data_IF_019013962038
#
_entry.id   IF_019013962038
#
_cell.length_a   1.000
_cell.length_b   1.000
_cell.length_c   1.000
_cell.angle_alpha   90.00
_cell.angle_beta   90.00
_cell.angle_gamma   90.00
#
_symmetry.space_group_name_H-M   'P 1'
#
loop_
_entity.id
_entity.type
_entity.pdbx_description
1 polymer ?
#
# COMPACT_ATOMS: atom_id res chain seq x y z
N UNK A 1 10.65 10.62 -29.69
CA UNK A 1 9.05 10.94 -29.65
C UNK A 1 8.85 11.08 -27.59
N UNK A 2 8.09 11.69 -27.07
CA UNK A 2 7.61 12.46 -26.10
C UNK A 2 7.35 11.69 -25.34
N UNK A 3 7.51 10.60 -24.13
CA UNK A 3 6.57 9.80 -23.92
C UNK A 3 6.11 10.46 -22.43
N UNK A 4 4.96 10.12 -21.46
CA UNK A 4 4.32 11.06 -20.54
C UNK A 4 3.53 9.60 -20.02
N UNK A 5 3.50 9.55 -18.72
CA UNK A 5 2.80 8.56 -17.73
C UNK A 5 1.59 9.21 -17.35
N UNK A 6 0.67 8.46 -17.52
CA UNK A 6 -0.98 9.05 -17.45
C UNK A 6 -2.02 8.00 -16.05
N UNK A 7 -1.98 9.03 -15.35
CA UNK A 7 -2.99 8.32 -13.80
C UNK A 7 -3.98 8.82 -13.84
N UNK A 8 -5.13 7.35 -13.53
CA UNK A 8 -6.02 7.94 -14.01
C UNK A 8 -7.23 7.74 -12.52
N UNK A 9 -7.84 8.64 -12.12
CA UNK A 9 -8.65 9.05 -10.81
C UNK A 9 -9.58 7.90 -10.95
N UNK A 10 -9.42 7.16 -9.32
CA UNK A 10 -10.54 7.06 -9.12
C UNK A 10 -11.59 7.55 -8.22
N UNK A 11 -11.72 6.66 -6.75
CA UNK A 11 -12.59 6.82 -5.89
C UNK A 11 -12.48 8.51 -5.70
N UNK A 12 -11.06 9.56 -5.84
CA UNK A 12 -10.96 10.73 -5.61
C UNK A 12 -12.13 11.66 -6.42
N UNK A 13 -12.41 10.97 -7.20
CA UNK A 13 -13.47 11.51 -8.37
C UNK A 13 -14.70 12.16 -7.92
N UNK A 14 -15.19 10.97 -6.54
CA UNK A 14 -16.11 11.35 -6.14
C UNK A 14 -16.33 11.89 -4.68
N UNK A 15 -15.45 12.73 -4.52
CA UNK A 15 -15.02 13.54 -2.92
C UNK A 15 -15.78 15.01 -3.06
N UNK A 16 -16.27 15.32 -4.22
CA UNK A 16 -17.30 16.73 -4.22
C UNK A 16 -16.01 17.70 -3.35
N UNK A 17 -16.28 18.62 -2.67
CA UNK A 17 -16.06 20.16 -2.31
C UNK A 17 -14.64 19.88 -1.97
N UNK A 18 -13.98 18.80 -1.59
CA UNK A 18 -13.05 18.31 -0.92
C UNK A 18 -11.69 17.94 -2.08
N UNK A 19 -12.63 17.61 -3.42
CA UNK A 19 -11.86 17.01 -4.45
C UNK A 19 -10.31 17.79 -4.41
N UNK A 20 -10.24 18.70 -4.16
CA UNK A 20 -8.98 19.60 -4.77
C UNK A 20 -7.64 19.17 -3.17
N UNK A 21 -8.46 19.17 -2.44
CA UNK A 21 -7.13 18.83 -1.09
C UNK A 21 -6.89 17.32 -2.33
N UNK A 22 -7.96 16.30 -2.39
CA UNK A 22 -7.01 14.86 -2.70
C UNK A 22 -5.98 15.63 -3.70
N UNK A 23 -6.55 15.70 -4.63
CA UNK A 23 -5.73 16.37 -5.56
C UNK A 23 -4.26 16.77 -5.77
N UNK A 24 -4.29 17.77 -4.67
CA UNK A 24 -3.09 18.56 -3.95
C UNK A 24 -1.97 17.08 -3.11
N UNK A 25 -2.43 16.65 -2.42
CA UNK A 25 -2.17 15.67 -1.88
C UNK A 25 -1.69 14.33 -2.93
N UNK A 26 -1.90 13.86 -3.77
CA UNK A 26 -1.38 13.24 -4.99
C UNK A 26 -0.88 13.45 -5.41
N UNK A 27 -0.79 14.92 -6.37
CA UNK A 27 0.04 15.24 -6.89
C UNK A 27 1.57 15.57 -5.74
N UNK A 28 1.52 16.07 -4.80
CA UNK A 28 2.86 15.71 -3.59
C UNK A 28 3.18 14.42 -3.29
N UNK A 29 2.40 13.67 -3.63
CA UNK A 29 3.08 11.83 -3.62
C UNK A 29 3.46 11.58 -4.84
N UNK A 30 3.20 11.86 -6.54
CA UNK A 30 3.30 11.89 -7.72
C UNK A 30 4.87 12.31 -7.83
N UNK A 31 5.18 13.50 -7.11
CA UNK A 31 6.42 14.55 -7.04
C UNK A 31 7.68 13.72 -6.29
N UNK A 32 6.90 13.70 -5.48
CA UNK A 32 8.21 12.95 -4.71
C UNK A 32 8.52 11.61 -4.80
N UNK A 33 7.74 10.88 -5.32
CA UNK A 33 8.08 9.34 -5.72
C UNK A 33 8.88 9.49 -6.92
N UNK A 34 8.37 10.58 -8.41
CA UNK A 34 9.40 10.70 -9.14
C UNK A 34 10.75 11.43 -8.87
N UNK A 35 11.02 12.22 -8.01
CA UNK A 35 12.47 13.17 -7.80
C UNK A 35 12.81 11.95 -7.45
N UNK A 36 12.92 11.02 -6.88
CA UNK A 36 14.12 9.87 -6.93
C UNK A 36 14.72 8.86 -8.09
N UNK A 37 13.96 9.71 -9.47
CA UNK A 37 13.87 9.20 -11.01
C UNK A 37 14.72 10.12 -11.55
N UNK A 38 14.11 11.36 -11.75
CA UNK A 38 14.72 12.51 -12.43
C UNK A 38 13.71 13.33 -12.02
N UNK A 39 13.36 14.79 -12.61
CA UNK A 39 12.31 15.81 -13.16
C UNK A 39 11.42 15.33 -13.74
N UNK A 40 10.10 15.98 -13.09
CA UNK A 40 8.67 15.90 -14.14
C UNK A 40 8.10 17.05 -13.87
N UNK A 41 7.31 17.33 -14.81
CA UNK A 41 6.69 18.35 -14.27
C UNK A 41 4.84 17.10 -14.21
N UNK A 42 4.31 17.62 -13.18
CA UNK A 42 3.48 16.89 -12.39
C UNK A 42 1.94 17.82 -12.19
N UNK A 43 0.67 17.45 -13.26
CA UNK A 43 -0.25 18.55 -13.35
C UNK A 43 -1.43 17.50 -13.54
N UNK A 44 -2.59 18.28 -12.70
CA UNK A 44 -4.11 17.35 -13.40
C UNK A 44 -4.96 18.36 -13.67
N UNK A 45 -5.74 17.26 -14.51
CA UNK A 45 -6.74 18.25 -15.17
C UNK A 45 -7.80 16.97 -16.02
N UNK A 46 -9.03 17.57 -16.05
CA UNK A 46 -9.94 16.59 -16.68
C UNK A 46 -9.63 14.71 -15.52
N UNK A 47 -9.64 15.05 -14.43
CA UNK A 47 -9.80 13.97 -13.13
C UNK A 47 -8.11 12.80 -14.07
N UNK A 48 -7.15 13.22 -14.78
CA UNK A 48 -6.20 12.81 -15.15
C UNK A 48 -4.80 13.48 -14.88
N UNK A 49 -3.95 12.38 -13.79
CA UNK A 49 -2.72 12.84 -13.69
C UNK A 49 -1.71 13.25 -14.49
N UNK A 50 -0.93 14.03 -15.14
CA UNK A 50 0.22 14.07 -16.26
C UNK A 50 1.37 13.94 -15.51
N UNK A 51 2.61 13.04 -15.90
CA UNK A 51 4.03 12.88 -15.46
C UNK A 51 4.26 13.09 -16.31
N UNK A 52 5.22 14.19 -16.87
CA UNK A 52 5.64 14.37 -18.15
C UNK A 52 7.44 14.52 -17.54
N UNK A 53 8.26 13.86 -18.32
CA UNK A 53 9.96 13.82 -18.12
C UNK A 53 10.20 15.32 -18.34
N UNK A 54 11.03 16.08 -17.76
CA UNK A 54 11.78 17.38 -18.05
C UNK A 54 13.20 17.07 -18.11
N UNK A 55 13.71 16.17 -18.56
CA UNK A 55 15.10 15.71 -19.11
C UNK A 55 14.86 14.34 -19.94
N UNK A 56 16.05 14.71 -20.91
CA UNK A 56 15.76 13.40 -22.27
C UNK A 56 16.23 11.65 -21.06
N UNK A 57 17.01 11.91 -20.45
CA UNK A 57 17.53 10.91 -20.11
C UNK A 57 16.82 9.87 -19.09
N UNK A 58 15.58 10.27 -18.97
CA UNK A 58 14.54 9.55 -17.98
C UNK A 58 14.43 7.88 -18.07
N UNK A 59 14.36 7.09 -17.24
CA UNK A 59 14.23 5.90 -17.09
C UNK A 59 12.49 5.73 -16.86
N UNK A 60 12.19 5.69 -18.14
CA UNK A 60 10.80 5.66 -18.21
C UNK A 60 10.32 4.38 -17.60
N UNK A 61 10.73 2.74 -17.09
CA UNK A 61 10.14 1.94 -16.68
C UNK A 61 10.47 1.81 -14.88
N UNK A 62 11.37 2.48 -14.54
CA UNK A 62 11.67 2.88 -12.95
C UNK A 62 10.37 3.95 -12.79
N UNK A 63 10.57 4.99 -13.18
CA UNK A 63 8.97 6.10 -12.93
C UNK A 63 7.98 5.34 -13.20
N UNK A 64 7.33 4.97 -13.99
CA UNK A 64 6.10 4.18 -14.16
C UNK A 64 6.14 3.10 -13.01
N UNK A 65 7.20 2.18 -12.58
CA UNK A 65 7.21 1.39 -11.70
C UNK A 65 6.87 1.98 -10.29
N UNK A 66 7.91 3.13 -9.92
CA UNK A 66 7.58 3.91 -8.90
C UNK A 66 5.84 4.55 -8.79
N UNK A 67 5.65 4.72 -9.65
CA UNK A 67 4.32 5.55 -8.99
C UNK A 67 2.62 4.43 -9.24
N UNK A 68 3.00 3.34 -9.96
CA UNK A 68 1.84 2.28 -9.93
C UNK A 68 1.62 1.61 -9.06
N UNK A 69 2.29 2.04 -7.71
CA UNK A 69 1.98 1.30 -6.41
C UNK A 69 1.17 2.33 -5.49
N UNK A 70 1.15 4.03 -5.73
CA UNK A 70 0.91 5.00 -5.41
C UNK A 70 -0.95 4.60 -5.00
N UNK A 71 -1.59 4.61 -3.72
CA UNK A 71 -2.88 4.30 -3.76
C UNK A 71 -3.37 5.99 -4.29
N UNK A 72 -4.46 5.79 -4.68
CA UNK A 72 -5.44 6.24 -5.46
C UNK A 72 -5.57 6.56 -7.17
N UNK A 73 -4.62 6.26 -7.70
CA UNK A 73 -4.82 6.08 -9.30
C UNK A 73 -5.55 4.59 -9.23
N UNK A 74 -6.69 4.46 -10.12
CA UNK A 74 -7.69 3.07 -10.65
C UNK A 74 -6.57 2.87 -11.81
N UNK A 75 -6.28 3.34 -12.45
CA UNK A 75 -5.54 2.89 -13.90
C UNK A 75 -4.09 3.78 -13.93
N UNK A 76 -3.25 3.42 -14.95
CA UNK A 76 -1.95 4.06 -15.31
C UNK A 76 -1.92 3.74 -17.28
N UNK A 77 -1.04 4.23 -17.21
CA UNK A 77 -0.67 4.14 -18.95
C UNK A 77 0.52 5.03 -18.98
N UNK A 78 1.26 4.15 -19.72
CA UNK A 78 2.35 5.28 -20.53
C UNK A 78 1.80 5.89 -21.86
N UNK A 79 1.73 6.87 -22.32
CA UNK A 79 1.55 7.53 -24.09
C UNK A 79 2.90 8.12 -24.25
N UNK A 80 2.30 7.89 -25.74
CA UNK A 80 3.68 9.29 -26.38
C UNK A 80 2.62 10.26 -26.56
N UNK A 81 2.61 11.74 -26.23
CA UNK A 81 2.53 12.63 -26.85
C UNK A 81 2.65 13.53 -28.45
N UNK A 82 1.40 13.67 -29.08
CA UNK A 82 1.81 14.30 -30.16
C UNK A 82 0.98 15.16 -30.64
N UNK A 83 1.26 16.38 -31.48
CA UNK A 83 0.21 17.32 -32.58
C UNK A 83 -1.14 16.80 -32.64
N UNK A 84 -2.43 17.66 -32.39
CA UNK A 84 -3.67 17.57 -32.83
C UNK A 84 -3.88 17.37 -34.49
N UNK A 85 -3.22 16.61 -34.98
CA UNK A 85 -3.74 16.17 -36.43
C UNK A 85 -2.97 14.74 -36.73
N UNK A 86 -4.35 14.46 -37.54
CA UNK A 86 -4.47 13.29 -38.01
C UNK A 86 -3.51 12.42 -38.51
N UNK A 87 -2.67 12.97 -39.34
CA UNK A 87 -1.07 11.96 -40.16
C UNK A 87 -0.31 12.31 -38.51
N UNK A 88 -0.25 12.80 -38.24
CA UNK A 88 0.56 12.72 -37.18
C UNK A 88 0.18 11.89 -36.15
N UNK A 89 -1.02 11.87 -35.89
CA UNK A 89 -1.56 11.14 -34.81
C UNK A 89 -1.00 9.59 -35.34
N UNK A 90 -1.55 9.22 -36.88
CA UNK A 90 -1.27 8.00 -37.47
C UNK A 90 -0.02 7.38 -37.11
N UNK A 91 1.23 8.68 -37.88
CA UNK A 91 2.66 7.94 -38.00
C UNK A 91 2.98 7.88 -36.52
N UNK A 92 2.71 8.44 -35.16
CA UNK A 92 2.99 8.13 -34.30
C UNK A 92 2.44 6.84 -33.36
N UNK A 93 1.37 6.72 -33.62
CA UNK A 93 0.81 5.54 -33.30
C UNK A 93 1.16 4.32 -33.71
N UNK A 94 1.66 4.23 -35.60
CA UNK A 94 2.61 3.22 -35.68
C UNK A 94 4.00 3.21 -34.98
N UNK A 95 5.03 4.20 -35.04
CA UNK A 95 5.91 4.35 -34.55
C UNK A 95 5.97 3.68 -32.94
N UNK A 96 5.33 4.38 -32.16
CA UNK A 96 5.03 3.80 -30.71
C UNK A 96 4.70 2.05 -30.22
N UNK A 97 3.27 1.86 -31.38
CA UNK A 97 3.02 0.62 -31.04
C UNK A 97 2.82 -0.36 -31.68
N UNK A 98 3.61 0.24 -33.55
CA UNK A 98 4.36 -0.59 -33.60
C UNK A 98 4.30 -2.20 -33.56
N UNK A 99 5.39 -2.39 -32.79
CA UNK A 99 6.18 -3.54 -32.31
C UNK A 99 4.89 -4.33 -31.44
N UNK A 100 4.16 -3.43 -30.75
CA UNK A 100 3.37 -4.28 -30.14
C UNK A 100 2.17 -4.83 -30.65
N UNK A 101 1.96 -4.28 -31.90
CA UNK A 101 0.75 -4.94 -33.05
C UNK A 101 1.83 -6.50 -34.18
N UNK A 102 2.89 -6.50 -33.84
CA UNK A 102 3.06 -7.45 -33.94
C UNK A 102 3.40 -9.13 -33.07
N UNK A 103 2.61 -10.16 -33.54
CA UNK A 103 2.98 -10.69 -32.62
C UNK A 103 1.31 -10.92 -32.16
N UNK A 104 0.28 -10.13 -32.59
CA UNK A 104 -0.95 -10.29 -32.17
C UNK A 104 -2.09 -10.77 -33.75
N UNK A 105 -3.42 -11.12 -33.67
CA UNK A 105 -4.49 -11.28 -34.63
C UNK A 105 -5.41 -10.19 -34.69
N UNK A 106 -5.52 -9.47 -33.22
CA UNK A 106 -6.87 -8.71 -33.72
C UNK A 106 -6.43 -7.39 -33.26
N UNK A 107 -7.32 -6.48 -33.07
CA UNK A 107 -6.94 -5.17 -32.04
C UNK A 107 -7.67 -4.30 -32.68
N UNK A 108 -8.38 -3.38 -32.12
CA UNK A 108 -9.13 -2.21 -31.68
C UNK A 108 -8.31 -1.37 -31.14
N UNK A 109 -9.29 0.15 -32.76
CA UNK A 109 -9.34 1.29 -31.99
C UNK A 109 -9.95 2.15 -30.96
N UNK A 110 -9.68 2.67 -29.86
CA UNK A 110 -10.74 3.42 -29.52
C UNK A 110 -9.97 4.89 -29.32
N UNK A 111 -10.93 5.82 -29.51
CA UNK A 111 -10.94 7.28 -29.26
C UNK A 111 -11.50 7.72 -28.24
N UNK A 112 -11.03 8.90 -27.59
CA UNK A 112 -11.31 9.96 -26.58
C UNK A 112 -11.32 10.68 -27.18
N UNK A 113 -12.47 12.14 -27.38
CA UNK A 113 -11.97 13.41 -27.53
C UNK A 113 -12.86 14.29 -26.79
N UNK A 114 -11.81 14.91 -25.83
CA UNK A 114 -12.22 15.87 -25.02
C UNK A 114 -12.46 17.28 -25.67
N UNK A 115 -10.87 17.25 -26.39
CA UNK A 115 -11.38 18.60 -27.35
C UNK A 115 -11.94 19.07 -28.67
N UNK A 116 -12.78 19.49 -28.56
CA UNK A 116 -14.37 19.58 -29.45
C UNK A 116 -13.70 20.45 -30.69
N UNK A 117 -12.71 21.22 -30.64
CA UNK A 117 -12.36 21.88 -31.83
C UNK A 117 -11.45 20.98 -32.74
N UNK A 118 -10.89 19.52 -32.41
CA UNK A 118 -10.72 18.82 -33.45
C UNK A 118 -11.13 18.69 -34.37
N UNK A 119 -11.29 18.26 -35.38
CA UNK A 119 -11.84 18.52 -36.50
C UNK A 119 -13.09 17.10 -37.33
N UNK A 120 -12.23 15.96 -36.11
CA UNK A 120 -13.03 14.60 -36.47
C UNK A 120 -13.04 13.91 -34.89
N UNK A 121 -14.65 13.69 -35.63
CA UNK A 121 -15.28 12.61 -34.30
C UNK A 121 -14.18 11.67 -33.86
N UNK A 122 -14.97 10.95 -32.46
CA UNK A 122 -14.16 9.83 -32.02
C UNK A 122 -14.41 8.50 -32.82
N UNK A 123 -16.06 8.24 -33.75
CA UNK A 123 -15.85 7.23 -34.31
C UNK A 123 -14.96 7.54 -35.62
N UNK A 124 -15.19 8.65 -36.41
CA UNK A 124 -14.25 8.74 -37.54
C UNK A 124 -12.90 8.83 -37.05
N UNK A 125 -12.71 8.93 -35.94
CA UNK A 125 -10.88 8.75 -35.80
C UNK A 125 -10.37 7.01 -35.29
N UNK A 126 -11.55 6.33 -34.71
CA UNK A 126 -11.24 5.09 -34.61
C UNK A 126 -11.52 4.44 -36.40
N UNK A 127 -12.09 4.85 -36.91
CA UNK A 127 -12.01 3.88 -38.39
C UNK A 127 -10.87 4.26 -39.15
N UNK A 128 -10.86 5.42 -39.16
CA UNK A 128 -9.58 6.07 -39.78
C UNK A 128 -8.24 5.75 -39.68
N UNK A 129 -8.07 5.94 -38.30
CA UNK A 129 -6.33 5.27 -37.58
C UNK A 129 -6.55 3.68 -37.71
N UNK A 130 -7.80 2.95 -37.46
CA UNK A 130 -7.68 1.23 -37.70
C UNK A 130 -7.57 1.18 -38.97
N UNK A 131 -7.98 1.94 -40.19
CA UNK A 131 -7.61 1.45 -41.77
C UNK A 131 -6.15 1.62 -41.76
N UNK A 132 -5.99 3.29 -41.56
CA UNK A 132 -4.30 3.00 -41.69
C UNK A 132 -3.51 1.85 -40.73
N UNK A 133 -3.30 1.60 -40.10
CA UNK A 133 -2.89 0.33 -39.15
C UNK A 133 -3.38 -0.85 -39.66
N UNK A 134 -4.26 -1.64 -40.24
CA UNK A 134 -4.60 -2.51 -41.13
C UNK A 134 -3.74 -2.41 -42.77
N UNK A 135 -3.40 -0.96 -42.90
CA UNK A 135 -2.84 -0.83 -43.98
C UNK A 135 -1.28 -1.52 -43.92
N UNK A 136 -0.91 -0.74 -42.77
CA UNK A 136 0.43 -0.82 -42.21
C UNK A 136 0.70 -2.41 -41.96
N UNK A 137 -0.24 -3.11 -41.06
CA UNK A 137 -0.12 -4.55 -40.86
C UNK A 137 -1.16 -5.45 -41.14
N UNK A 138 -1.00 -5.64 -42.60
CA UNK A 138 -1.93 -6.41 -43.62
C UNK A 138 -2.54 -8.08 -42.98
N UNK A 139 -1.93 -8.62 -41.85
CA UNK A 139 -2.03 -9.71 -41.10
C UNK A 139 -2.93 -9.41 -40.10
N UNK A 140 -3.44 -8.11 -39.21
CA UNK A 140 -4.31 -7.70 -38.54
C UNK A 140 -6.04 -8.10 -38.77
N UNK A 141 -6.79 -8.42 -38.03
CA UNK A 141 -7.86 -7.84 -38.22
C UNK A 141 -8.86 -6.89 -36.95
N UNK A 142 -9.97 -6.51 -37.21
CA UNK A 142 -10.20 -5.69 -36.62
C UNK A 142 -11.35 -6.62 -35.83
N UNK A 143 -11.22 -6.39 -34.63
CA UNK A 143 -12.13 -7.92 -33.39
C UNK A 143 -12.75 -6.84 -32.16
N UNK A 144 -14.03 -6.03 -32.15
CA UNK A 144 -14.36 -4.85 -31.63
C UNK A 144 -14.70 -5.30 -30.04
N UNK A 145 -14.86 -7.00 -29.68
CA UNK A 145 -14.98 -7.18 -28.85
C UNK A 145 -14.33 -7.77 -27.61
N UNK A 146 -13.43 -8.91 -28.68
CA UNK A 146 -12.34 -9.42 -27.98
C UNK A 146 -10.94 -9.34 -28.69
N UNK A 147 -10.35 -8.16 -28.30
CA UNK A 147 -9.09 -7.66 -29.42
C UNK A 147 -8.18 -8.09 -28.15
N UNK A 148 -7.34 -8.78 -29.00
CA UNK A 148 -5.52 -9.06 -28.72
C UNK A 148 -5.51 -7.78 -27.87
N UNK A 149 -5.06 -6.62 -28.76
CA UNK A 149 -4.88 -5.57 -28.51
C UNK A 149 -5.31 -4.09 -28.61
N UNK A 150 -5.45 -3.10 -27.59
CA UNK A 150 -5.99 -1.90 -28.06
C UNK A 150 -5.79 -0.79 -28.02
N UNK A 151 -5.54 0.01 -29.17
CA UNK A 151 -4.73 1.00 -29.34
C UNK A 151 -5.66 2.27 -29.11
N UNK A 152 -5.11 2.57 -28.35
CA UNK A 152 -5.82 4.29 -27.24
C UNK A 152 -5.82 5.97 -28.20
N UNK A 153 -6.17 6.48 -28.55
CA UNK A 153 -6.08 8.03 -28.41
C UNK A 153 -7.01 8.61 -28.04
N UNK A 154 -6.09 9.27 -27.17
CA UNK A 154 -7.07 10.70 -26.07
C UNK A 154 -6.75 12.12 -26.44
N UNK A 155 -7.56 12.53 -27.52
CA UNK A 155 -7.66 13.75 -27.81
C UNK A 155 -7.87 14.61 -26.54
N UNK A 156 -7.20 15.88 -26.21
CA UNK A 156 -7.20 16.88 -25.25
C UNK A 156 -6.60 17.80 -25.36
N UNK A 157 -6.79 18.67 -24.51
CA UNK A 157 -6.43 20.32 -24.66
C UNK A 157 -5.35 20.33 -24.97
N UNK A 158 -3.99 20.03 -24.97
CA UNK A 158 -2.94 20.62 -24.85
C UNK A 158 -2.17 18.86 -26.31
N UNK A 159 -2.81 17.91 -26.30
CA UNK A 159 -2.40 17.37 -27.74
C UNK A 159 -3.11 16.03 -27.87
N UNK A 160 -2.34 15.36 -28.33
CA UNK A 160 -3.25 13.87 -29.11
C UNK A 160 -2.26 12.78 -27.86
N UNK A 161 -2.89 11.98 -27.30
CA UNK A 161 -2.29 10.65 -26.23
C UNK A 161 -2.16 9.78 -26.85
N UNK A 162 -1.07 8.55 -27.03
CA UNK A 162 -1.76 7.31 -27.56
C UNK A 162 -0.97 6.35 -26.77
N UNK A 163 -1.83 5.45 -26.62
CA UNK A 163 -0.91 4.83 -25.73
C UNK A 163 -1.59 3.35 -26.48
N UNK A 164 -1.30 1.90 -25.35
CA UNK A 164 -1.96 0.77 -25.58
C UNK A 164 -3.01 0.65 -24.53
N UNK A 165 -3.75 -0.38 -24.11
CA UNK A 165 -4.35 -0.90 -22.72
C UNK A 165 -3.88 -0.17 -21.66
N UNK A 166 -4.54 0.23 -21.06
CA UNK A 166 -4.56 0.81 -19.30
C UNK A 166 -4.39 -0.33 -18.15
N UNK A 167 -3.32 0.07 -17.58
CA UNK A 167 -3.05 -1.10 -16.74
C UNK A 167 -3.68 -0.68 -15.18
N UNK A 168 -4.54 -1.86 -14.62
CA UNK A 168 -4.74 -1.31 -13.36
C UNK A 168 -4.04 -0.66 -12.02
N UNK A 169 -4.35 0.08 -11.68
CA UNK A 169 -3.23 0.63 -10.26
C UNK A 169 -4.15 0.43 -9.35
N UNK A 170 -3.26 0.56 -8.18
CA UNK A 170 -3.72 0.32 -6.68
C UNK A 170 -4.89 0.92 -6.50
N UNK A 171 -5.75 2.09 -6.90
CA UNK A 171 -7.07 2.59 -6.46
C UNK A 171 -7.20 3.07 -4.75
N UNK A 172 -7.95 3.14 -4.27
CA UNK A 172 -8.22 4.10 -2.99
C UNK A 172 -7.65 5.34 -2.78
N UNK A 173 -7.10 5.49 -1.60
CA UNK A 173 -7.17 7.25 -1.62
C UNK A 173 -5.26 7.52 -1.44
N UNK A 174 -4.88 8.60 -1.42
CA UNK A 174 -3.52 9.33 -1.45
C UNK A 174 -3.27 8.88 0.37
N UNK A 175 -2.35 8.34 0.62
CA UNK A 175 -1.90 8.27 1.85
C UNK A 175 -1.77 9.18 2.83
N UNK A 176 -2.11 9.86 3.90
CA UNK A 176 -2.29 10.86 5.13
C UNK A 176 -3.75 11.80 4.73
N UNK A 177 -4.15 11.58 3.94
CA UNK A 177 -5.12 12.14 3.45
C UNK A 177 -6.38 11.69 4.62
N UNK A 178 -6.31 10.59 5.35
CA UNK A 178 -7.22 10.18 6.71
C UNK A 178 -6.65 10.45 7.89
N UNK A 179 -5.52 10.67 8.27
CA UNK A 179 -4.95 11.20 9.29
C UNK A 179 -3.89 9.95 9.67
N UNK A 180 -3.58 9.67 10.42
CA UNK A 180 -2.23 8.74 10.99
C UNK A 180 -2.66 8.02 11.86
N UNK A 181 -1.95 6.69 11.87
CA UNK A 181 -2.52 5.37 12.53
C UNK A 181 -0.99 4.63 12.88
N UNK A 182 -0.47 4.17 13.81
CA UNK A 182 0.86 3.36 14.45
C UNK A 182 0.00 1.92 14.14
N UNK A 183 1.15 1.10 13.33
CA UNK A 183 0.51 -0.28 12.77
C UNK A 183 1.89 -1.18 13.40
N UNK A 184 0.71 -2.17 14.66
CA UNK A 184 1.35 -2.94 15.51
C UNK A 184 2.22 -4.30 14.04
N UNK A 185 3.04 -4.14 14.04
CA UNK A 185 3.98 -4.94 12.52
C UNK A 185 4.88 -6.27 13.36
N UNK A 186 4.40 -7.34 12.93
CA UNK A 186 5.03 -8.45 13.43
C UNK A 186 5.82 -8.96 12.03
N UNK A 187 6.75 -10.03 12.36
CA UNK A 187 7.13 -10.59 11.13
C UNK A 187 5.69 -12.36 10.02
N UNK A 188 5.01 -11.82 10.80
CA UNK A 188 3.63 -12.62 10.35
C UNK A 188 3.16 -12.62 8.97
N UNK A 189 2.62 -12.87 8.59
CA UNK A 189 1.87 -12.62 7.04
C UNK A 189 1.22 -11.12 7.56
N UNK A 190 0.37 -11.57 8.58
CA UNK A 190 -1.08 -10.63 8.82
C UNK A 190 -1.09 -8.81 8.57
N UNK A 191 0.24 -8.69 9.74
CA UNK A 191 0.28 -7.43 9.82
C UNK A 191 0.56 -6.79 8.71
N UNK A 192 1.41 -7.41 7.95
CA UNK A 192 1.91 -6.50 6.38
C UNK A 192 0.72 -5.82 5.91
N UNK A 193 -0.01 -6.81 5.52
CA UNK A 193 -1.18 -6.45 4.81
C UNK A 193 -2.57 -5.77 5.69
N UNK A 194 -2.48 -5.79 6.74
CA UNK A 194 -3.27 -4.67 7.70
C UNK A 194 -2.97 -3.30 7.14
N UNK A 195 -1.04 -2.74 7.36
CA UNK A 195 -0.55 -1.62 6.94
C UNK A 195 -0.92 -1.46 5.21
N UNK A 196 -1.11 -2.30 4.57
CA UNK A 196 -1.34 -2.21 2.93
C UNK A 196 -2.81 -1.10 3.27
N UNK A 197 -3.76 -2.33 3.67
CA UNK A 197 -5.30 -1.85 3.51
C UNK A 197 -5.58 -0.80 4.26
N UNK A 198 -5.08 -0.26 5.45
CA UNK A 198 -5.03 0.82 5.79
C UNK A 198 -4.45 2.33 4.84
N UNK A 199 -3.07 1.85 4.93
CA UNK A 199 -2.48 2.64 3.62
C UNK A 199 -3.97 3.04 2.65
N UNK A 200 -4.30 2.40 1.75
CA UNK A 200 -5.37 2.16 1.12
C UNK A 200 -6.19 3.43 1.00
N UNK A 201 -6.77 3.28 2.33
CA UNK A 201 -7.54 4.15 2.78
C UNK A 201 -7.26 5.70 3.12
N UNK A 202 -6.01 5.77 3.07
CA UNK A 202 -5.73 6.98 2.92
C UNK A 202 -4.74 7.54 4.28
N UNK A 203 -4.52 6.60 5.33
CA UNK A 203 -4.02 6.84 6.26
C UNK A 203 -2.39 6.60 6.33
N UNK A 204 -1.96 7.89 7.51
CA UNK A 204 -0.11 7.89 6.73
C UNK A 204 -0.24 6.33 8.48
N UNK A 205 1.20 6.19 7.78
CA UNK A 205 1.65 5.11 8.59
C UNK A 205 3.08 4.77 9.57
N UNK A 206 3.07 4.74 10.82
CA UNK A 206 4.30 4.58 11.11
C UNK A 206 4.10 3.04 12.11
N UNK A 207 5.60 2.22 12.25
CA UNK A 207 5.42 1.13 12.39
C UNK A 207 5.60 0.67 14.07
N UNK A 208 5.34 -0.28 14.80
CA UNK A 208 5.73 -0.61 16.16
C UNK A 208 6.09 -2.36 16.10
N UNK A 209 7.20 -2.58 16.60
CA UNK A 209 7.60 -3.46 16.47
C UNK A 209 7.98 -4.52 18.30
N UNK A 210 7.69 -5.41 18.73
CA UNK A 210 8.15 -5.48 20.13
C UNK A 210 9.40 -6.68 20.08
N UNK A 211 10.51 -6.67 20.37
CA UNK A 211 11.51 -7.69 20.07
C UNK A 211 11.93 -7.72 21.67
N UNK A 212 12.10 -9.29 22.47
CA UNK A 212 12.34 -9.67 23.72
C UNK A 212 13.37 -10.59 23.60
N UNK A 213 14.64 -9.87 23.19
CA UNK A 213 15.95 -10.61 23.47
C UNK A 213 16.23 -10.98 24.99
N UNK A 214 16.94 -12.17 25.44
CA UNK A 214 17.65 -13.27 24.34
C UNK A 214 16.64 -14.52 23.20
N UNK A 215 15.24 -14.27 23.36
CA UNK A 215 14.39 -15.23 23.23
C UNK A 215 14.00 -14.85 21.91
N UNK A 216 13.75 -13.43 21.48
CA UNK A 216 14.11 -13.40 20.00
C UNK A 216 15.48 -13.04 19.01
N UNK A 217 15.22 -13.31 17.71
CA UNK A 217 16.71 -13.07 17.38
C UNK A 217 17.35 -12.07 16.85
N UNK A 218 18.06 -11.86 16.50
CA UNK A 218 18.58 -9.91 15.41
C UNK A 218 17.65 -10.54 13.86
N UNK A 219 17.73 -11.88 13.89
CA UNK A 219 17.40 -12.14 12.27
C UNK A 219 15.69 -11.88 12.49
N UNK A 220 15.27 -11.88 13.63
CA UNK A 220 13.79 -11.90 13.73
C UNK A 220 13.34 -10.14 13.49
N UNK A 221 14.28 -9.38 14.04
CA UNK A 221 14.24 -7.88 13.98
C UNK A 221 14.07 -7.55 12.35
N UNK A 222 15.31 -8.09 11.91
CA UNK A 222 15.68 -7.98 10.15
C UNK A 222 14.45 -7.96 9.35
N UNK A 223 14.12 -9.62 9.90
CA UNK A 223 12.82 -10.10 9.04
C UNK A 223 11.45 -8.94 8.82
N UNK A 224 11.36 -8.26 10.42
CA UNK A 224 10.33 -7.42 10.52
C UNK A 224 10.79 -5.56 10.03
N UNK A 225 11.74 -5.78 10.05
CA UNK A 225 12.82 -4.75 9.11
C UNK A 225 12.03 -4.34 7.67
N UNK A 226 12.89 -6.06 6.74
CA UNK A 226 12.28 -5.87 5.75
C UNK A 226 11.12 -6.30 4.93
N UNK A 227 9.99 -6.51 6.17
CA UNK A 227 8.68 -6.02 5.81
C UNK A 227 8.16 -4.94 5.76
N UNK A 228 8.77 -4.04 6.59
CA UNK A 228 8.73 -2.46 6.69
C UNK A 228 9.19 -1.86 5.49
N UNK A 229 10.62 -2.45 5.03
CA UNK A 229 10.63 -2.05 3.65
C UNK A 229 9.82 -2.57 2.45
N UNK A 230 9.56 -3.41 2.19
CA UNK A 230 8.64 -4.24 1.11
C UNK A 230 7.12 -3.46 1.16
N UNK A 231 6.73 -2.72 2.19
CA UNK A 231 5.17 -2.48 2.07
C UNK A 231 5.68 -0.65 1.70
N UNK A 232 6.96 -0.54 1.98
CA UNK A 232 7.06 1.43 2.11
C UNK A 232 6.82 1.68 0.55
N UNK A 233 6.99 0.98 -0.89
CA UNK A 233 6.45 1.61 -1.88
C UNK A 233 4.92 1.88 -2.18
N UNK A 234 4.00 1.34 -0.93
CA UNK A 234 2.61 1.22 -1.12
C UNK A 234 2.47 2.69 0.40
N UNK A 235 2.79 2.29 1.18
CA UNK A 235 2.31 3.31 2.46
C UNK A 235 3.46 5.12 2.51
N UNK A 236 4.57 4.89 1.33
CA UNK A 236 5.84 5.89 1.40
C UNK A 236 6.14 5.52 3.01
N UNK A 237 7.15 6.70 3.35
CA UNK A 237 8.82 6.89 3.86
C UNK A 237 8.15 6.47 5.31
N UNK A 238 7.97 5.35 6.21
CA UNK A 238 8.11 5.40 7.47
C UNK A 238 8.56 5.06 8.30
N UNK A 239 8.04 5.52 9.69
CA UNK A 239 9.11 4.90 10.87
C UNK A 239 8.73 3.37 11.31
N UNK A 240 9.78 2.94 12.07
CA UNK A 240 9.87 1.88 12.75
C UNK A 240 10.08 1.68 14.16
N UNK A 241 9.42 1.63 15.03
CA UNK A 241 9.74 1.56 16.47
C UNK A 241 9.78 0.21 16.99
N UNK A 242 11.00 -0.21 17.72
CA UNK A 242 11.96 -1.21 18.43
C UNK A 242 11.42 -1.23 19.63
N UNK A 243 10.64 -1.91 20.17
CA UNK A 243 9.88 -1.80 21.66
C UNK A 243 11.13 -3.12 22.21
N UNK A 244 12.03 -2.68 23.18
CA UNK A 244 12.30 -4.00 24.03
C UNK A 244 11.60 -4.40 25.28
N UNK A 245 10.82 -5.74 24.72
CA UNK A 245 9.88 -6.01 25.63
C UNK A 245 10.07 -7.29 26.54
N UNK A 246 11.37 -7.23 26.43
CA UNK A 246 11.68 -8.72 27.49
C UNK A 246 11.20 -8.17 28.62
N UNK A 247 11.62 -7.69 29.62
CA UNK A 247 11.24 -7.31 30.98
C UNK A 247 9.37 -7.37 31.21
N UNK A 248 9.15 -6.40 30.41
CA UNK A 248 7.67 -6.64 30.50
C UNK A 248 6.84 -8.14 30.99
N UNK A 249 7.50 -8.57 29.63
CA UNK A 249 6.88 -10.05 29.26
C UNK A 249 7.35 -10.85 30.56
N UNK A 250 8.40 -10.97 31.14
CA UNK A 250 8.93 -11.52 31.61
C UNK A 250 8.38 -11.46 33.53
N UNK A 251 7.99 -10.71 33.29
CA UNK A 251 7.54 -10.04 34.69
C UNK A 251 5.88 -10.03 34.96
N UNK A 252 5.62 -10.40 33.41
CA UNK A 252 3.75 -10.39 33.18
C UNK A 252 3.96 -12.35 33.56
N UNK A 253 5.05 -13.24 32.85
CA UNK A 253 5.37 -14.38 33.08
C UNK A 253 5.23 -15.02 34.54
N UNK A 254 6.31 -14.32 35.36
CA UNK A 254 6.34 -14.96 36.68
C UNK A 254 4.95 -14.38 37.70
N UNK A 255 4.48 -13.20 37.18
CA UNK A 255 3.39 -12.88 38.46
C UNK A 255 1.54 -13.36 38.03
N UNK A 256 1.40 -13.68 36.68
CA UNK A 256 -0.15 -13.51 36.21
C UNK A 256 -0.36 -15.07 36.06
N UNK A 257 -1.55 -15.57 36.41
CA UNK A 257 -2.26 -17.12 35.63
C UNK A 257 -1.54 -17.20 34.29
N UNK A 258 -0.82 -18.11 34.37
CA UNK A 258 -0.29 -18.63 32.95
C UNK A 258 -0.98 -18.99 31.67
N UNK A 259 -2.81 -19.26 32.06
CA UNK A 259 -3.90 -19.29 31.13
C UNK A 259 -3.88 -17.68 30.46
N UNK A 260 -3.61 -16.64 31.38
CA UNK A 260 -4.49 -15.59 31.30
C UNK A 260 -2.75 -14.80 30.68
N UNK A 261 -1.68 -15.23 30.51
CA UNK A 261 -0.44 -14.59 29.52
C UNK A 261 -0.79 -13.75 28.92
N UNK A 262 -1.52 -14.27 27.59
CA UNK A 262 -1.36 -13.69 26.18
C UNK A 262 -1.78 -12.74 25.79
N UNK A 263 -3.29 -12.82 27.08
CA UNK A 263 -4.02 -11.40 26.94
C UNK A 263 -3.50 -10.18 27.67
N UNK A 264 -2.94 -10.41 28.86
CA UNK A 264 -2.24 -9.45 29.49
C UNK A 264 -0.96 -9.13 28.65
N UNK A 265 -0.39 -10.04 28.16
CA UNK A 265 0.85 -9.75 26.81
C UNK A 265 0.24 -8.62 26.06
N UNK A 266 -0.85 -9.07 25.21
CA UNK A 266 -1.36 -8.32 24.39
C UNK A 266 -1.63 -6.91 24.99
N UNK A 267 -2.37 -6.57 26.16
CA UNK A 267 -2.90 -5.54 26.99
C UNK A 267 -1.93 -4.09 27.18
N UNK A 268 -0.82 -5.03 27.83
CA UNK A 268 0.46 -4.28 27.57
C UNK A 268 1.21 -4.16 26.56
N UNK A 269 1.06 -4.49 25.68
CA UNK A 269 1.61 -4.32 24.33
C UNK A 269 0.76 -3.25 23.50
N UNK A 270 -0.85 -3.34 23.92
CA UNK A 270 -1.52 -1.79 23.31
C UNK A 270 -1.53 -0.58 24.10
N UNK A 271 -0.96 -0.67 25.12
CA UNK A 271 -0.79 0.42 26.72
C UNK A 271 0.63 0.95 26.05
N UNK A 272 1.66 0.29 25.54
CA UNK A 272 2.55 0.29 25.26
C UNK A 272 2.44 1.37 23.50
N UNK A 273 1.62 0.64 22.81
CA UNK A 273 1.63 1.58 21.43
C UNK A 273 1.00 2.80 21.46
N UNK A 274 -0.05 2.49 22.52
CA UNK A 274 -1.11 4.09 22.67
C UNK A 274 0.08 4.84 23.19
N UNK A 275 0.90 4.91 24.03
CA UNK A 275 1.34 6.03 24.59
C UNK A 275 2.36 6.15 23.65
N UNK A 276 3.14 5.65 22.66
CA UNK A 276 4.50 5.52 21.54
C UNK A 276 3.26 6.46 19.91
N UNK A 277 2.36 5.74 19.54
CA UNK A 277 0.96 6.58 18.87
C UNK A 277 0.74 8.04 19.19
N UNK A 278 0.62 8.09 20.30
CA UNK A 278 0.05 9.93 20.96
C UNK A 278 1.32 11.02 20.56
N UNK A 279 2.54 9.99 21.16
CA UNK A 279 3.98 10.93 21.38
C UNK A 279 4.30 11.08 19.62
N UNK A 280 3.86 10.56 18.82
CA UNK A 280 4.17 10.60 17.13
C UNK A 280 2.40 11.04 16.34
N UNK A 281 1.86 11.80 16.98
CA UNK A 281 0.52 11.99 16.58
C UNK A 281 -0.45 11.29 16.06
N UNK A 282 -0.21 9.94 16.35
CA UNK A 282 -1.07 9.08 15.91
C UNK A 282 -2.34 9.30 15.97
N UNK A 283 -3.35 8.71 15.64
CA UNK A 283 -4.99 8.97 16.11
C UNK A 283 -5.45 7.30 16.29
N UNK A 284 -5.07 6.69 15.64
CA UNK A 284 -5.63 5.27 15.50
C UNK A 284 -4.01 3.97 16.04
N UNK A 285 -4.44 3.08 16.55
CA UNK A 285 -3.87 1.60 15.90
C UNK A 285 -4.52 1.17 15.32
N UNK A 286 -3.24 -0.13 14.84
CA UNK A 286 -3.89 -0.87 13.16
C UNK A 286 -3.43 -2.40 13.50
N UNK A 287 -4.27 -3.09 13.62
CA UNK A 287 -3.40 -4.45 13.99
C UNK A 287 -3.85 -5.88 12.53
N UNK A 288 -3.32 -6.50 12.54
CA UNK A 288 -3.62 -7.61 11.48
C UNK A 288 -4.25 -8.81 12.32
N UNK A 289 -4.86 -8.36 13.18
CA UNK A 289 -6.24 -9.59 13.55
C UNK A 289 -7.09 -9.77 13.11
N UNK A 290 -7.57 -11.13 12.74
CA UNK A 290 -8.38 -11.86 12.08
C UNK A 290 -9.18 -12.59 13.02
N UNK A 291 -10.75 -12.52 13.24
CA UNK A 291 -11.92 -13.39 14.51
C UNK A 291 -11.48 -14.76 14.35
N UNK A 292 -11.57 -15.53 15.50
CA UNK A 292 -10.69 -16.53 15.10
C UNK A 292 -9.92 -17.34 15.30
N UNK A 293 -9.01 -16.44 13.89
CA UNK A 293 -7.63 -16.89 13.46
C UNK A 293 -6.86 -17.74 14.39
N UNK A 294 -6.80 -17.65 16.13
CA UNK A 294 -5.91 -17.99 16.85
C UNK A 294 -6.63 -17.64 18.09
N UNK A 295 -6.55 -18.18 19.36
CA UNK A 295 -6.96 -18.22 20.86
C UNK A 295 -7.38 -16.99 21.09
N UNK A 296 -6.36 -16.09 20.82
CA UNK A 296 -6.43 -14.56 21.23
C UNK A 296 -7.51 -14.08 20.82
N UNK A 297 -8.12 -13.99 19.74
CA UNK A 297 -8.59 -13.18 18.93
C UNK A 297 -10.21 -13.56 18.28
N UNK A 298 -10.51 -14.23 20.07
CA UNK A 298 -11.95 -14.57 19.79
C UNK A 298 -12.43 -12.37 20.32
N UNK A 299 -14.19 -12.70 20.22
CA UNK A 299 -14.50 -11.39 20.28
C UNK A 299 -14.65 -10.87 22.12
N UNK A 300 -14.51 -11.68 22.62
CA UNK A 300 -13.68 -11.60 24.36
C UNK A 300 -13.12 -11.34 24.72
N UNK A 301 -11.80 -11.74 23.84
CA UNK A 301 -10.18 -11.49 23.99
C UNK A 301 -9.87 -10.34 23.54
N UNK A 302 -10.30 -9.94 22.10
CA UNK A 302 -10.46 -8.56 21.95
C UNK A 302 -11.15 -7.44 22.83
N UNK A 303 -12.35 -7.35 23.39
CA UNK A 303 -13.33 -6.67 24.21
C UNK A 303 -12.23 -6.54 25.27
N UNK A 304 -11.26 -7.42 25.88
CA UNK A 304 -10.54 -7.26 27.16
C UNK A 304 -8.83 -6.35 26.68
N UNK A 305 -8.21 -6.67 25.33
CA UNK A 305 -7.45 -5.81 24.59
C UNK A 305 -7.70 -4.47 24.11
N UNK A 306 -9.15 -4.52 24.48
CA UNK A 306 -9.48 -2.64 23.69
C UNK A 306 -10.18 -2.30 24.80
N UNK A 307 -10.33 -2.54 26.05
CA UNK A 307 -10.14 -1.80 27.03
C UNK A 307 -8.79 -1.50 28.06
N UNK A 308 -7.34 -2.32 27.23
CA UNK A 308 -6.56 -1.33 27.37
C UNK A 308 -5.98 -0.17 27.26
N UNK A 309 -6.55 0.73 25.98
CA UNK A 309 -5.99 1.91 25.64
C UNK A 309 -7.54 2.60 25.50
N UNK A 310 -6.93 3.96 25.03
CA UNK A 310 -8.03 4.73 24.63
C UNK A 310 -8.31 5.12 23.00
N UNK A 311 -6.88 5.13 21.59
CA UNK A 311 -7.40 4.72 20.69
C UNK A 311 -7.76 4.34 19.90
N UNK A 312 -8.78 4.92 18.64
CA UNK A 312 -9.69 3.56 18.13
C UNK A 312 -8.53 1.73 17.30
N UNK A 313 -9.09 1.26 17.61
CA UNK A 313 -8.40 -0.12 16.79
C UNK A 313 -8.89 -0.50 15.59
N UNK A 314 -8.33 -0.13 14.86
CA UNK A 314 -8.77 -0.71 12.61
C UNK A 314 -8.39 -1.83 12.96
N UNK A 315 -9.07 -3.13 12.31
CA UNK A 315 -8.30 -4.40 12.25
C UNK A 315 -9.47 -4.89 11.07
N UNK A 316 -8.25 -4.12 9.82
CA UNK A 316 -8.71 -4.68 8.76
C UNK A 316 -8.97 -5.78 7.73
N UNK A 317 -8.57 -6.78 8.49
CA UNK A 317 -8.72 -7.89 7.99
C UNK A 317 -9.65 -8.90 9.03
N UNK A 318 -10.64 -8.23 10.30
CA UNK A 318 -11.22 -9.24 11.25
C UNK A 318 -12.26 -9.68 10.57
N UNK A 319 -12.91 -10.10 9.04
CA UNK A 319 -13.72 -10.86 8.51
C UNK A 319 -12.96 -11.48 7.63
N UNK A 320 -11.82 -11.34 7.47
CA UNK A 320 -11.11 -12.08 6.28
C UNK A 320 -10.69 -13.01 6.42
N UNK A 321 -10.63 -14.39 5.43
CA UNK A 321 -9.85 -15.77 5.14
C UNK A 321 -8.48 -15.62 5.35
N UNK A 322 -7.96 -16.24 5.79
CA UNK A 322 -6.33 -16.75 5.62
C UNK A 322 -5.61 -16.43 3.74
N UNK A 323 -6.67 -17.18 3.21
CA UNK A 323 -6.21 -17.33 1.84
C UNK A 323 -6.60 -15.63 1.34
N UNK A 324 -7.59 -15.13 1.41
CA UNK A 324 -7.74 -13.69 1.03
C UNK A 324 -6.01 -13.20 1.62
N UNK A 325 -5.98 -12.78 2.45
CA UNK A 325 -4.67 -12.07 3.16
C UNK A 325 -3.57 -12.67 2.83
N UNK A 326 -3.37 -13.97 2.22
CA UNK A 326 -2.29 -14.65 1.55
C UNK A 326 -2.10 -14.29 -0.07
N UNK A 327 -3.25 -13.96 0.01
CA UNK A 327 -3.06 -13.69 -1.63
C UNK A 327 -2.47 -12.35 -1.89
N UNK A 328 -3.21 -11.20 -0.95
CA UNK A 328 -2.84 -10.22 -0.34
C UNK A 328 -1.10 -9.67 -0.43
N UNK A 329 -1.19 -10.75 0.25
CA UNK A 329 0.41 -10.65 1.11
C UNK A 329 1.75 -11.12 -0.33
N UNK A 330 0.77 -11.98 -0.86
CA UNK A 330 1.45 -11.82 -2.62
C UNK A 330 1.38 -10.80 -3.74
N UNK A 331 0.27 -10.21 -3.44
CA UNK A 331 0.37 -9.19 -4.13
C UNK A 331 1.40 -8.17 -3.70
N UNK A 332 1.09 -7.73 -2.41
CA UNK A 332 1.95 -6.55 -1.96
C UNK A 332 3.97 -7.49 -1.42
N UNK A 333 4.32 -8.46 -2.31
CA UNK A 333 5.95 -8.74 -1.83
C UNK A 333 6.17 -9.56 -0.45
N UNK A 334 5.71 -9.49 0.17
CA UNK A 334 5.40 -9.48 1.96
C UNK A 334 5.73 -11.46 2.42
N UNK A 335 4.76 -12.32 0.91
CA UNK A 335 4.58 -13.44 1.69
C UNK A 335 5.99 -14.62 2.16
N UNK A 336 7.19 -14.28 0.89
CA UNK A 336 8.33 -14.98 1.29
C UNK A 336 9.18 -14.38 2.24
N UNK A 337 8.51 -13.25 2.87
CA UNK A 337 9.98 -12.86 4.04
C UNK A 337 8.77 -13.51 5.24
N UNK A 338 7.85 -13.31 5.25
CA UNK A 338 6.81 -13.51 6.48
C UNK A 338 6.77 -14.76 6.46
N UNK A 339 6.71 -15.80 5.58
CA UNK A 339 7.15 -17.14 6.39
C UNK A 339 8.49 -17.74 6.45
N UNK A 340 9.63 -17.26 6.61
CA UNK A 340 10.71 -17.40 7.31
C UNK A 340 10.71 -17.58 8.69
N UNK A 341 11.35 -18.64 9.52
CA UNK A 341 11.51 -18.84 10.10
C UNK A 341 11.85 -18.67 11.47
N UNK A 342 11.61 -17.12 11.76
CA UNK A 342 11.97 -16.29 12.58
C UNK A 342 10.97 -16.34 13.78
N UNK A 343 10.84 -16.44 15.15
CA UNK A 343 9.91 -16.30 16.01
C UNK A 343 9.58 -15.00 16.49
N UNK A 344 8.17 -14.74 16.60
CA UNK A 344 8.44 -13.09 17.06
C UNK A 344 8.12 -13.11 18.68
N UNK A 345 8.12 -12.27 19.66
CA UNK A 345 8.22 -12.11 20.91
C UNK A 345 6.19 -13.08 21.28
N UNK A 346 5.32 -12.69 20.38
CA UNK A 346 4.19 -13.44 20.84
C UNK A 346 4.05 -14.83 20.95
N UNK A 347 4.98 -15.99 20.28
CA UNK A 347 4.92 -16.96 20.47
C UNK A 347 5.95 -17.49 21.84
N UNK A 348 7.20 -16.59 22.56
CA UNK A 348 7.32 -16.78 23.25
C UNK A 348 6.70 -16.91 24.56
N UNK A 349 6.66 -17.91 25.33
CA UNK A 349 5.95 -18.35 26.72
C UNK A 349 4.44 -18.50 26.97
N UNK A 350 4.13 -18.97 25.65
CA UNK A 350 2.69 -18.60 25.29
C UNK A 350 2.19 -20.31 25.84
N UNK A 351 1.37 -20.38 26.77
CA UNK A 351 0.95 -21.52 27.80
C UNK A 351 0.19 -22.41 27.14
N UNK A 352 0.23 -23.82 27.26
CA UNK A 352 -0.47 -25.02 26.52
C UNK A 352 -2.11 -24.94 26.31
N UNK A 353 -2.99 -24.14 27.27
CA UNK A 353 -4.20 -24.22 27.16
C UNK A 353 -4.05 -22.62 27.36
N UNK A 354 -3.97 -21.45 26.62
CA UNK A 354 -4.65 -20.41 27.30
C UNK A 354 -6.14 -20.11 26.82
N UNK A 355 -6.68 -19.31 28.02
CA UNK A 355 -7.99 -18.91 27.88
C UNK A 355 -8.67 -18.09 26.77
N UNK A 356 -9.62 -19.33 26.32
CA UNK A 356 -9.85 -18.58 25.26
C UNK A 356 -11.78 -17.41 25.10
N UNK A 357 -12.22 -17.70 26.07
CA UNK A 357 -12.76 -16.39 26.68
C UNK A 357 -13.08 -15.90 27.93
N UNK A 358 -11.59 -14.69 28.13
CA UNK A 358 -11.41 -13.95 29.28
C UNK A 358 -12.68 -13.55 29.37
N UNK A 359 -12.82 -13.40 30.86
CA UNK A 359 -13.80 -12.23 31.28
C UNK A 359 -12.85 -11.06 31.48
N UNK A 360 -13.36 -9.61 31.65
CA UNK A 360 -12.46 -8.68 31.53
C UNK A 360 -11.91 -8.01 33.02
N UNK A 361 -13.10 -8.77 34.05
CA UNK A 361 -12.87 -8.25 35.42
C UNK A 361 -11.51 -8.99 35.76
N UNK A 362 -12.10 -10.01 35.44
CA UNK A 362 -10.57 -11.22 35.44
C UNK A 362 -9.39 -10.78 35.61
N UNK A 363 -9.64 -10.28 34.06
CA UNK A 363 -8.31 -9.48 33.58
C UNK A 363 -7.87 -8.35 34.46
N UNK A 364 -8.52 -7.76 34.62
CA UNK A 364 -7.93 -6.39 35.27
C UNK A 364 -7.67 -6.91 36.76
N UNK A 365 -8.58 -8.10 37.85
CA UNK A 365 -7.89 -8.34 39.01
C UNK A 365 -6.42 -8.99 38.99
N UNK A 366 -6.07 -9.75 37.52
CA UNK A 366 -4.67 -10.20 37.65
C UNK A 366 -3.90 -8.74 37.31
N UNK A 367 -4.43 -8.16 36.83
CA UNK A 367 -3.31 -6.57 36.42
C UNK A 367 -3.42 -6.31 37.58
N UNK A 368 -4.00 -5.92 38.46
CA UNK A 368 -4.17 -5.23 40.36
C UNK A 368 -2.74 -5.88 41.15
N UNK A 369 -2.93 -7.47 40.75
CA UNK A 369 -1.68 -7.99 41.52
C UNK A 369 -0.19 -7.86 40.93
N UNK A 370 -0.50 -7.07 39.98
CA UNK A 370 1.06 -6.56 38.99
C UNK A 370 1.44 -5.47 39.35
N UNK A 371 1.57 -4.78 40.13
CA UNK A 371 1.81 -2.65 40.40
C UNK A 371 3.20 -2.38 39.56
N UNK A 372 4.16 -3.40 39.54
CA UNK A 372 5.38 -2.92 38.70
C UNK A 372 5.03 -2.93 37.26
N UNK A 373 4.24 -3.48 36.76
CA UNK A 373 3.89 -3.41 35.41
C UNK A 373 3.68 -2.43 34.69
N UNK A 374 3.46 -1.13 35.00
CA UNK A 374 3.22 -0.24 34.51
C UNK A 374 4.58 0.47 34.35
N UNK A 375 5.20 0.89 34.97
CA UNK A 375 6.65 0.98 34.88
C UNK A 375 7.26 0.37 33.72
N UNK A 376 7.54 -0.70 33.92
CA UNK A 376 7.98 -1.42 33.01
C UNK A 376 7.75 -1.02 31.51
N UNK A 377 6.56 -0.75 31.41
CA UNK A 377 6.36 -0.72 29.89
C UNK A 377 6.49 0.80 30.07
N UNK A 378 6.45 1.52 30.73
CA UNK A 378 7.19 3.21 30.46
C UNK A 378 8.47 3.21 30.39
N UNK A 379 9.28 2.63 30.76
CA UNK A 379 10.55 2.31 30.68
C UNK A 379 10.87 1.56 28.85
N UNK A 380 9.76 0.56 28.78
CA UNK A 380 10.09 -0.20 27.37
C UNK A 380 9.58 1.17 25.66
N UNK A 381 8.48 1.74 26.02
CA UNK A 381 8.05 2.75 25.68
C UNK A 381 9.21 3.62 25.40
N UNK A 382 9.77 4.43 26.71
CA UNK A 382 11.27 5.52 26.28
C UNK A 382 12.28 4.75 25.38
N UNK A 383 12.91 3.41 25.73
CA UNK A 383 13.77 3.20 25.18
C UNK A 383 13.60 2.56 23.65
N UNK A 384 12.09 2.84 23.21
CA UNK A 384 11.76 1.94 21.73
C UNK A 384 12.99 3.20 21.02
N UNK A 385 13.70 2.07 20.08
CA UNK A 385 14.79 2.74 18.79
C UNK A 385 13.89 2.83 17.39
N UNK A 386 14.18 4.19 17.65
CA UNK A 386 13.18 4.47 16.14
C UNK A 386 13.98 4.51 14.76
N UNK A 387 13.83 3.67 13.80
CA UNK A 387 14.76 3.49 12.61
C UNK A 387 13.71 3.96 11.63
N UNK A 388 14.28 5.18 10.78
CA UNK A 388 13.65 5.44 9.74
C UNK A 388 13.67 4.91 8.31
N UNK A 389 12.89 4.47 7.77
CA UNK A 389 12.76 3.39 6.55
C UNK A 389 12.33 4.58 5.16
N UNK A 390 13.22 4.29 4.17
CA UNK A 390 12.64 5.49 3.23
C UNK A 390 12.59 4.39 1.94
N UNK A 391 11.76 5.06 0.84
CA UNK A 391 11.39 4.37 -0.07
C UNK A 391 12.20 4.17 -1.07
N UNK A 392 13.61 4.57 -1.28
CA UNK A 392 14.67 4.30 -1.51
C UNK A 392 15.57 3.15 -0.89
N UNK A 393 15.34 2.60 -0.06
CA UNK A 393 16.15 1.80 0.98
C UNK A 393 16.46 0.61 0.19
N UNK A 394 17.26 0.03 0.11
CA UNK A 394 16.92 -1.25 -0.34
C UNK A 394 16.01 -2.67 0.63
N UNK A 395 16.05 -3.21 0.44
CA UNK A 395 15.41 -4.33 1.10
C UNK A 395 16.36 -5.32 1.94
N UNK A 396 16.91 -5.00 3.45
CA UNK A 396 17.28 -5.91 3.74
C UNK A 396 17.38 -7.67 3.74
N UNK A 397 18.61 -8.22 3.36
CA UNK A 397 18.21 -9.79 2.89
C UNK A 397 18.43 -10.60 4.66
N UNK A 398 17.02 -11.51 4.62
CA UNK A 398 17.30 -12.03 5.97
C UNK A 398 17.10 -13.37 6.09
N UNK A 399 17.06 -13.95 4.76
CA UNK A 399 17.87 -15.43 4.13
C UNK A 399 18.96 -15.77 4.81
#
# INVERSE_FOLDING_TARGET
MREVIMGYQGEMSLKGLNRNQFESAMMKILRYRLKTVGKFRVYCTQSTFYMEPEEEDIDMDLAFDRVKTVFGLAALSRAVVCEKDFNTICQTAEDYLGDSLHGIRTFKVEARRADKSFPMTSPELMRELGAYLLGKHNYLKVDVHNPDFKVIVEVRDYGAYIHGPKIPGEGGLPVGTSGRALNMLSGGIDSPVAAYRMAKRGLGLDHIHFASPPYTSERAKLKVKALAQLITPYTGSTNLFVVPYTKPQEYIRDNAPDVLFTVLMRRSMMRIANVIAKKQGCEALVTGESLAQVTSQTVKALQCTDAAQDLPILRPLIGMDKTEIIETSRHINTFETSILPYEDCCTIFTPPHPKIRPELDEILEAEAGMPGLAQLEAEAAENAERIRIRITDDVDFVG
#
